data_IF_323241980649
#
_entry.id   IF_323241980649
#
_cell.length_a   1.000
_cell.length_b   1.000
_cell.length_c   1.000
_cell.angle_alpha   90.00
_cell.angle_beta   90.00
_cell.angle_gamma   90.00
#
_symmetry.space_group_name_H-M   'P 1'
#
loop_
_entity.id
_entity.type
_entity.pdbx_description
1 polymer ?
#
# COMPACT_ATOMS: atom_id res chain seq x y z
N UNK A 1 -7.74 38.94 5.22
CA UNK A 1 -7.59 37.99 4.05
C UNK A 1 -6.23 37.72 3.57
N UNK A 2 -5.74 36.91 4.45
CA UNK A 2 -4.14 36.16 4.08
C UNK A 2 -4.53 34.57 4.29
N UNK A 3 -5.25 34.05 4.35
CA UNK A 3 -5.60 32.29 4.52
C UNK A 3 -5.44 31.84 3.50
N UNK A 4 -5.56 31.84 2.51
CA UNK A 4 -6.18 31.06 0.85
C UNK A 4 -4.61 31.57 0.41
N UNK A 5 -3.26 31.98 1.11
CA UNK A 5 -2.39 31.91 0.19
C UNK A 5 -1.35 30.89 1.10
N UNK A 6 -1.74 30.21 2.30
CA UNK A 6 -1.02 29.06 2.66
C UNK A 6 -1.41 27.96 2.36
N UNK A 7 -3.11 28.04 1.86
CA UNK A 7 -3.52 26.87 1.29
C UNK A 7 -3.03 26.24 -0.14
N UNK A 8 -2.78 27.29 -1.34
CA UNK A 8 -1.83 26.85 -2.02
C UNK A 8 -0.41 26.54 -2.24
N UNK A 9 0.25 26.15 -1.04
CA UNK A 9 1.44 25.29 -0.86
C UNK A 9 1.40 23.91 -0.80
N UNK A 10 0.24 23.44 0.15
CA UNK A 10 -0.12 22.03 0.24
C UNK A 10 -0.31 21.22 -0.77
N UNK A 11 -0.53 21.75 -2.01
CA UNK A 11 -0.58 21.08 -3.52
C UNK A 11 0.63 20.45 -4.20
N UNK A 12 1.72 20.62 -3.84
CA UNK A 12 2.43 20.45 -4.82
C UNK A 12 3.36 19.22 -4.29
N UNK A 13 2.70 18.15 -3.17
CA UNK A 13 3.34 16.76 -4.23
C UNK A 13 2.40 15.88 -4.79
N UNK A 14 1.28 16.66 -5.68
CA UNK A 14 0.97 16.44 -6.61
C UNK A 14 1.11 17.22 -7.72
N UNK A 15 2.44 17.04 -8.72
CA UNK A 15 2.74 17.60 -9.66
C UNK A 15 2.02 16.68 -10.29
N UNK A 16 0.86 17.03 -11.30
CA UNK A 16 0.49 15.68 -12.50
C UNK A 16 1.59 15.51 -13.47
N UNK A 17 2.71 14.75 -13.12
CA UNK A 17 3.50 14.40 -14.54
C UNK A 17 2.66 12.94 -15.29
N UNK A 18 1.18 13.28 -14.78
CA UNK A 18 0.31 12.04 -15.52
C UNK A 18 -1.10 12.64 -15.90
N UNK A 19 -0.46 13.94 -16.98
CA UNK A 19 -1.49 14.45 -17.94
C UNK A 19 -1.51 12.98 -18.77
N UNK A 20 -2.31 12.23 -19.31
CA UNK A 20 -1.97 11.36 -20.22
C UNK A 20 -0.61 11.39 -20.98
N UNK A 21 0.33 10.69 -20.76
CA UNK A 21 1.31 10.86 -22.28
C UNK A 21 0.58 10.51 -23.64
N UNK A 22 0.75 10.93 -24.49
CA UNK A 22 0.39 10.48 -25.61
C UNK A 22 0.79 8.89 -26.34
N UNK A 23 -0.38 8.17 -26.24
CA UNK A 23 0.16 6.64 -26.66
C UNK A 23 1.18 6.70 -27.54
N UNK A 24 2.02 7.62 -28.47
CA UNK A 24 2.98 7.32 -29.48
C UNK A 24 4.38 7.57 -28.21
N UNK A 25 4.29 8.05 -27.25
CA UNK A 25 5.61 7.94 -26.42
C UNK A 25 5.68 6.90 -25.73
N UNK A 26 5.09 5.90 -25.52
CA UNK A 26 5.39 4.34 -24.84
C UNK A 26 4.65 3.46 -25.77
N UNK A 27 5.37 3.09 -27.23
CA UNK A 27 4.29 1.74 -27.87
C UNK A 27 3.96 0.30 -27.36
N UNK A 28 4.83 0.08 -26.57
CA UNK A 28 4.72 -1.36 -25.65
C UNK A 28 3.74 -1.38 -24.82
N UNK A 29 3.80 -0.56 -24.18
CA UNK A 29 2.43 0.23 -23.14
C UNK A 29 1.05 -0.23 -23.26
N UNK A 30 0.88 -0.65 -24.16
CA UNK A 30 -0.89 -1.07 -24.59
C UNK A 30 -1.50 -1.68 -24.00
N UNK A 31 -0.83 -3.56 -23.80
CA UNK A 31 -1.86 -4.41 -23.35
C UNK A 31 -1.88 -4.52 -21.67
N UNK A 32 -0.40 -4.44 -21.02
CA UNK A 32 -0.38 -4.62 -19.86
C UNK A 32 -0.86 -3.52 -19.16
N UNK A 33 -1.21 -1.93 -19.22
CA UNK A 33 -1.90 -0.99 -19.06
C UNK A 33 -3.51 -0.59 -19.27
N UNK A 34 -4.01 -1.40 -20.29
CA UNK A 34 -5.09 -1.14 -20.59
C UNK A 34 -6.43 -1.40 -19.42
N UNK A 35 -5.76 -2.31 -18.61
CA UNK A 35 -6.57 -2.31 -17.21
C UNK A 35 -6.89 -1.35 -16.49
N UNK A 36 -5.93 -0.68 -16.45
CA UNK A 36 -6.03 0.62 -15.25
C UNK A 36 -6.63 1.64 -15.52
N UNK A 37 -6.19 2.12 -17.49
CA UNK A 37 -6.98 2.99 -18.15
C UNK A 37 -8.34 2.85 -18.11
N UNK A 38 -8.95 1.57 -18.42
CA UNK A 38 -10.11 0.86 -18.93
C UNK A 38 -11.14 1.27 -17.40
N UNK A 39 -10.38 0.47 -16.54
CA UNK A 39 -11.01 0.96 -15.49
C UNK A 39 -10.22 2.11 -14.52
N UNK A 40 -10.42 3.54 -15.27
CA UNK A 40 -9.79 4.64 -14.45
C UNK A 40 -9.21 4.86 -13.05
N UNK A 41 -8.09 3.59 -12.88
CA UNK A 41 -7.15 3.03 -12.25
C UNK A 41 -5.89 4.01 -12.45
N UNK A 42 -5.19 4.12 -11.41
CA UNK A 42 -3.53 4.47 -11.68
C UNK A 42 -2.88 3.68 -12.10
N UNK A 43 -1.66 3.64 -11.78
CA UNK A 43 -0.35 2.35 -12.56
C UNK A 43 -0.41 1.93 -11.17
N UNK A 44 0.16 0.73 -11.51
CA UNK A 44 1.34 -0.09 -10.20
C UNK A 44 1.78 1.03 -10.10
N UNK A 45 3.06 1.90 -10.60
CA UNK A 45 4.15 2.36 -10.19
C UNK A 45 3.76 3.76 -8.93
N UNK A 46 2.55 3.74 -9.53
CA UNK A 46 1.86 5.38 -8.76
C UNK A 46 1.56 4.46 -7.27
N UNK A 47 0.79 3.12 -7.31
CA UNK A 47 0.20 3.09 -5.79
C UNK A 47 1.50 2.58 -5.42
N UNK A 48 2.35 1.93 -5.96
CA UNK A 48 3.66 0.97 -5.11
C UNK A 48 4.40 2.14 -4.16
N UNK A 49 4.56 3.37 -5.54
CA UNK A 49 5.64 4.38 -5.21
C UNK A 49 4.87 5.00 -3.76
N UNK A 50 4.01 5.25 -4.09
CA UNK A 50 2.74 6.12 -3.13
C UNK A 50 3.17 5.08 -1.46
N UNK A 51 2.26 4.01 -1.52
CA UNK A 51 2.52 3.14 -0.63
C UNK A 51 4.16 2.80 0.25
N UNK A 52 5.30 2.99 -0.14
CA UNK A 52 6.31 2.87 -0.06
C UNK A 52 6.72 4.15 0.67
N UNK A 53 6.42 5.08 -0.08
CA UNK A 53 6.86 6.68 0.73
C UNK A 53 5.92 6.69 2.20
N UNK A 54 4.80 6.49 1.97
CA UNK A 54 3.92 6.69 3.23
C UNK A 54 4.01 5.72 4.56
N UNK A 55 4.50 4.52 3.76
CA UNK A 55 5.57 4.14 5.39
C UNK A 55 6.40 3.90 5.46
N UNK A 56 7.52 4.65 4.49
CA UNK A 56 8.67 4.70 4.73
C UNK A 56 8.98 5.95 6.13
N UNK A 57 8.15 7.38 5.91
CA UNK A 57 8.01 7.81 6.51
C UNK A 57 7.32 7.55 8.01
N UNK A 58 5.96 6.63 8.25
CA UNK A 58 6.14 6.54 9.57
C UNK A 58 7.34 5.68 10.38
N UNK A 59 7.91 4.93 9.58
CA UNK A 59 8.82 4.13 10.24
C UNK A 59 9.74 4.96 10.16
N UNK A 60 10.66 5.76 9.93
CA UNK A 60 11.78 6.74 10.14
C UNK A 60 11.42 7.47 11.08
N UNK A 61 9.83 7.83 11.43
CA UNK A 61 9.60 9.31 12.44
C UNK A 61 9.24 8.39 13.48
N UNK A 62 8.70 8.18 13.40
CA UNK A 62 8.17 7.44 14.99
C UNK A 62 8.99 6.72 15.66
N UNK A 63 9.69 7.10 16.61
CA UNK A 63 10.42 6.65 17.39
C UNK A 63 9.68 4.89 17.91
N UNK A 64 10.93 4.01 18.09
CA UNK A 64 10.52 2.47 17.95
C UNK A 64 9.41 2.40 19.02
N UNK A 65 9.47 2.65 20.23
CA UNK A 65 8.78 2.85 21.25
C UNK A 65 7.69 2.91 21.55
N UNK A 66 7.05 4.07 19.93
CA UNK A 66 5.76 4.01 19.88
C UNK A 66 5.27 3.46 18.38
N UNK A 67 6.14 2.56 18.66
CA UNK A 67 5.53 1.53 16.68
C UNK A 67 5.40 0.43 16.88
N UNK A 68 4.20 -0.02 16.73
CA UNK A 68 3.99 -1.29 16.64
C UNK A 68 3.43 -1.75 14.80
N UNK A 69 4.03 -2.62 14.55
CA UNK A 69 3.78 -3.00 12.97
C UNK A 69 3.33 -4.39 13.46
N UNK A 70 1.80 -4.56 12.60
CA UNK A 70 0.74 -5.15 12.54
C UNK A 70 0.99 -5.81 11.64
N UNK A 71 1.01 -7.07 10.59
CA UNK A 71 0.46 -7.74 9.36
C UNK A 71 -1.21 -8.37 9.79
N UNK A 72 -1.71 -7.55 8.04
CA UNK A 72 -3.19 -7.94 8.40
C UNK A 72 -3.74 -8.79 8.55
N UNK A 73 -3.05 -9.86 8.32
CA UNK A 73 -2.86 -11.49 8.43
C UNK A 73 -3.02 -12.33 10.21
N UNK A 74 -2.06 -11.18 11.15
CA UNK A 74 -1.81 -11.80 12.03
C UNK A 74 -3.06 -11.00 13.22
N UNK A 75 -3.10 -9.67 12.45
CA UNK A 75 -4.44 -9.02 13.23
C UNK A 75 -5.02 -9.68 14.52
N UNK A 76 -5.83 -10.42 14.44
CA UNK A 76 -6.57 -11.21 15.23
C UNK A 76 -5.71 -11.44 15.96
N UNK A 77 -4.37 -12.40 15.95
CA UNK A 77 -3.31 -12.78 17.19
C UNK A 77 -3.22 -11.93 17.59
N UNK A 78 -2.57 -10.62 17.02
CA UNK A 78 -1.80 -9.47 17.54
C UNK A 78 -2.78 -8.37 18.90
N UNK A 79 -4.09 -8.88 18.72
CA UNK A 79 -4.72 -8.11 19.87
C UNK A 79 -4.19 -8.05 21.07
N UNK A 80 -3.91 -9.05 21.70
CA UNK A 80 -2.89 -9.17 23.42
C UNK A 80 -1.62 -8.48 23.61
N UNK A 81 -1.17 -8.20 22.14
CA UNK A 81 -0.18 -7.66 21.81
C UNK A 81 -0.40 -5.54 21.56
N UNK A 82 -1.28 -5.53 20.86
CA UNK A 82 -1.99 -4.31 20.62
C UNK A 82 -2.40 -3.51 22.22
N UNK A 83 -3.39 -4.36 23.37
CA UNK A 83 -3.79 -4.05 24.47
C UNK A 83 -2.42 -3.42 25.40
N UNK A 84 -1.24 -4.65 25.30
CA UNK A 84 -0.06 -4.49 26.38
C UNK A 84 0.62 -3.30 25.37
N UNK A 85 0.62 -2.73 24.08
CA UNK A 85 1.21 -1.75 23.76
C UNK A 85 0.36 -0.42 24.06
N UNK A 86 -0.83 -0.49 23.66
CA UNK A 86 -1.54 0.48 24.10
C UNK A 86 -1.51 0.79 25.80
N UNK A 87 -1.57 -0.39 26.78
CA UNK A 87 -1.38 0.37 28.13
C UNK A 87 -2.80 0.00 28.47
N UNK A 88 -3.66 -0.86 28.26
CA UNK A 88 -5.51 -1.27 28.55
C UNK A 88 -5.25 -2.52 28.94
N UNK A 89 -6.59 -2.52 29.42
CA UNK A 89 -6.81 -3.89 30.28
C UNK A 89 -6.78 -5.14 29.03
N UNK A 90 -6.26 -6.19 29.38
CA UNK A 90 -6.43 -7.26 28.93
C UNK A 90 -7.63 -8.08 27.82
N UNK A 91 -7.84 -7.85 27.35
CA UNK A 91 -9.23 -8.93 26.85
C UNK A 91 -10.68 -7.72 26.80
N UNK A 92 -9.88 -6.32 26.52
CA UNK A 92 -11.06 -5.07 26.55
C UNK A 92 -11.08 -4.76 25.14
N UNK A 93 -10.30 -5.41 23.91
CA UNK A 93 -10.52 -5.27 23.03
C UNK A 93 -11.69 -6.27 21.98
N UNK A 94 -12.33 -6.24 20.60
CA UNK A 94 -12.84 -7.56 20.12
C UNK A 94 -12.06 -8.64 19.90
N UNK A 95 -12.12 -10.20 20.01
CA UNK A 95 -11.24 -11.71 20.03
C UNK A 95 -11.91 -11.41 18.71
N UNK A 96 -12.00 -10.51 17.34
CA UNK A 96 -11.90 -10.58 15.84
C UNK A 96 -11.84 -9.49 15.45
N UNK A 97 -10.62 -9.06 14.69
CA UNK A 97 -10.60 -7.82 13.71
C UNK A 97 -11.17 -8.05 12.19
N UNK A 98 -11.46 -8.82 11.88
CA UNK A 98 -12.15 -8.78 10.73
C UNK A 98 -14.19 -8.18 10.77
N UNK A 99 -14.15 -7.09 10.84
CA UNK A 99 -15.22 -6.15 10.71
C UNK A 99 -15.23 -5.70 9.11
N UNK A 100 -14.66 -5.33 8.79
CA UNK A 100 -14.70 -4.41 7.49
C UNK A 100 -13.86 -5.25 6.25
N UNK A 101 -14.55 -6.48 5.56
CA UNK A 101 -14.57 -7.29 4.69
C UNK A 101 -14.59 -7.09 3.54
N UNK A 102 -14.11 -6.98 2.51
CA UNK A 102 -15.19 -6.24 1.40
C UNK A 102 -16.06 -7.22 0.48
N UNK A 103 -17.50 -6.94 0.50
CA UNK A 103 -18.31 -8.25 -0.17
C UNK A 103 -18.38 -8.18 -1.32
N UNK A 104 -17.78 -7.03 -2.32
CA UNK A 104 -17.57 -7.15 -3.94
C UNK A 104 -16.32 -7.05 -4.50
N UNK A 105 -15.73 -8.23 -5.23
CA UNK A 105 -14.51 -7.62 -5.49
C UNK A 105 -14.65 -7.55 -7.03
N UNK A 106 -13.75 -6.62 -7.39
CA UNK A 106 -13.83 -7.05 -8.95
C UNK A 106 -13.25 -6.98 -9.74
N UNK A 107 -12.01 -7.61 -9.51
CA UNK A 107 -11.32 -8.56 -10.06
C UNK A 107 -10.42 -8.09 -11.22
N UNK A 108 -9.97 -6.98 -10.21
CA UNK A 108 -9.26 -6.32 -11.36
C UNK A 108 -7.16 -6.88 -11.10
N UNK A 109 -7.42 -7.24 -10.11
CA UNK A 109 -5.93 -7.80 -10.04
C UNK A 109 -5.57 -8.97 -10.90
N UNK A 110 -6.97 -9.74 -10.67
CA UNK A 110 -6.53 -11.21 -11.49
C UNK A 110 -6.54 -10.88 -13.17
N UNK A 111 -6.70 -9.76 -13.74
CA UNK A 111 -6.71 -9.33 -15.05
C UNK A 111 -5.07 -8.60 -15.39
N UNK A 112 -4.23 -8.75 -14.48
CA UNK A 112 -2.84 -8.29 -14.17
C UNK A 112 -2.27 -9.53 -14.53
N UNK A 113 -1.28 -9.34 -15.13
CA UNK A 113 -0.50 -10.31 -15.46
C UNK A 113 0.97 -10.74 -14.10
N UNK A 114 1.25 -11.58 -13.32
CA UNK A 114 1.36 -11.72 -11.89
C UNK A 114 2.66 -11.55 -11.60
N UNK A 115 3.36 -11.36 -12.98
CA UNK A 115 5.04 -11.84 -12.61
C UNK A 115 5.14 -10.24 -13.41
N UNK A 116 4.59 -9.32 -13.90
CA UNK A 116 4.77 -7.45 -13.91
C UNK A 116 4.11 -7.43 -12.47
N UNK A 117 3.34 -7.83 -12.08
CA UNK A 117 2.60 -7.15 -10.63
C UNK A 117 3.57 -7.20 -9.70
N UNK A 118 4.50 -8.51 -9.68
CA UNK A 118 5.32 -8.90 -8.33
C UNK A 118 6.69 -8.48 -8.97
N UNK A 119 7.04 -7.70 -10.42
CA UNK A 119 8.33 -7.14 -10.35
C UNK A 119 8.19 -5.49 -10.09
N UNK A 120 7.14 -5.24 -10.48
CA UNK A 120 6.68 -3.62 -9.66
C UNK A 120 6.64 -3.69 -8.20
N UNK A 121 6.06 -4.75 -7.48
CA UNK A 121 6.30 -4.52 -6.13
C UNK A 121 7.32 -4.78 -5.36
N UNK A 122 8.38 -5.79 -6.15
CA UNK A 122 9.42 -6.11 -5.50
C UNK A 122 10.11 -4.40 -6.07
N UNK A 123 10.13 -4.00 -7.43
CA UNK A 123 11.05 -2.72 -7.69
C UNK A 123 10.75 -1.90 -6.36
N UNK A 124 9.78 -1.32 -6.33
CA UNK A 124 9.18 -0.44 -4.77
C UNK A 124 9.64 -0.37 -3.73
N UNK A 125 9.03 -1.69 -3.39
CA UNK A 125 8.86 -2.08 -2.34
C UNK A 125 9.77 -3.65 -1.16
N UNK A 126 11.22 -3.77 -2.16
CA UNK A 126 11.30 -4.84 -1.53
C UNK A 126 12.52 -4.28 -0.32
N UNK A 127 13.18 -3.23 -0.40
CA UNK A 127 14.17 -3.12 0.75
C UNK A 127 13.22 -2.53 1.36
N UNK A 128 11.33 -2.03 1.60
CA UNK A 128 11.28 -2.02 3.21
C UNK A 128 10.32 -3.23 3.54
N UNK A 129 10.05 -4.24 2.81
CA UNK A 129 9.71 -5.31 3.52
C UNK A 129 10.76 -5.87 4.13
N UNK A 130 12.06 -6.19 2.99
CA UNK A 130 13.11 -6.86 3.69
C UNK A 130 13.46 -6.48 5.23
N UNK A 131 13.35 -5.38 5.35
CA UNK A 131 13.83 -4.65 6.42
C UNK A 131 12.96 -4.96 7.96
N UNK A 132 11.61 -5.06 7.58
CA UNK A 132 10.34 -5.10 8.38
C UNK A 132 9.84 -6.48 8.44
N UNK A 133 10.09 -7.78 7.54
CA UNK A 133 9.12 -8.67 7.26
C UNK A 133 10.33 -9.37 6.50
N UNK A 134 11.35 -10.32 7.14
CA UNK A 134 12.29 -10.50 6.21
C UNK A 134 11.88 -12.14 6.19
N UNK A 135 11.27 -12.12 6.86
CA UNK A 135 10.08 -13.99 6.46
C UNK A 135 9.68 -14.14 5.35
N UNK A 136 9.00 -12.82 4.86
CA UNK A 136 8.52 -12.55 3.94
C UNK A 136 9.52 -12.64 2.47
N UNK A 137 9.96 -14.09 1.93
CA UNK A 137 11.06 -13.96 0.99
C UNK A 137 9.84 -14.42 -0.53
N UNK A 138 10.37 -13.26 -1.44
CA UNK A 138 10.75 -13.80 -2.92
C UNK A 138 9.18 -13.73 -3.63
N UNK A 139 8.27 -13.74 -2.75
CA UNK A 139 6.66 -13.50 -3.69
C UNK A 139 5.74 -12.16 -2.57
N UNK A 140 5.63 -11.24 -2.93
CA UNK A 140 4.52 -10.68 -2.22
C UNK A 140 2.70 -11.25 -2.23
N UNK A 141 2.82 -11.90 -3.20
CA UNK A 141 1.55 -12.44 -3.98
C UNK A 141 1.36 -13.60 -3.37
N UNK A 142 2.35 -15.28 -3.75
CA UNK A 142 1.94 -16.25 -3.50
C UNK A 142 1.09 -16.62 -2.56
N UNK A 143 0.74 -15.93 -1.21
CA UNK A 143 -0.15 -16.34 0.03
C UNK A 143 -1.24 -15.93 -0.51
N UNK A 144 -2.10 -15.10 -0.62
CA UNK A 144 -3.38 -14.92 -1.22
C UNK A 144 -4.07 -15.36 -1.90
N UNK A 145 -3.71 -16.93 -1.62
CA UNK A 145 -4.47 -17.88 -2.75
C UNK A 145 -4.85 -19.14 -1.06
N UNK A 146 -5.40 -18.82 0.02
CA UNK A 146 -6.17 -19.94 0.23
C UNK A 146 -7.11 -19.45 1.54
#
# INVERSE_FOLDING_TARGET
MKIEESIRKADYWATPIYEHPPSWFFPERHLKFKVFVDSGLYTLDSYFSWWNTHNTKVFTTVLPERLLIVKTRELTQSIPQIERFLGITLDSLPTSARGNVTTKKFGILSQIDKNFLEEKANFHCQKLMSKYFPEVKGSLFHNARN
#
